data_IF_622366549008
#
_entry.id   IF_622366549008
#
_cell.length_a   1.000
_cell.length_b   1.000
_cell.length_c   1.000
_cell.angle_alpha   90.00
_cell.angle_beta   90.00
_cell.angle_gamma   90.00
#
_symmetry.space_group_name_H-M   'P 1'
#
loop_
_entity.id
_entity.type
_entity.pdbx_description
1 polymer ?
#
# COMPACT_ATOMS: atom_id res chain seq x y z
N UNK A 1 13.64 -19.37 -2.54
CA UNK A 1 14.65 -20.39 -3.12
C UNK A 1 15.33 -21.18 -1.14
N UNK A 2 16.81 -20.75 -1.72
CA UNK A 2 17.29 -20.94 -0.79
C UNK A 2 17.14 -21.15 1.08
N UNK A 3 16.34 -20.01 1.73
CA UNK A 3 15.86 -20.21 2.92
C UNK A 3 14.82 -21.51 2.60
N UNK A 4 14.29 -21.59 1.80
CA UNK A 4 12.79 -22.62 1.79
C UNK A 4 13.21 -24.16 1.97
N UNK A 5 14.63 -24.55 1.29
CA UNK A 5 15.91 -25.74 1.26
C UNK A 5 16.36 -25.91 2.61
N UNK A 6 16.78 -24.68 3.29
CA UNK A 6 17.04 -24.75 4.51
C UNK A 6 16.05 -25.23 5.46
N UNK A 7 15.33 -24.48 5.71
CA UNK A 7 14.11 -25.13 6.49
C UNK A 7 13.33 -26.44 6.02
N UNK A 8 13.50 -26.54 4.93
CA UNK A 8 13.00 -28.12 5.00
C UNK A 8 13.92 -29.14 5.43
N UNK A 9 15.49 -29.06 5.04
CA UNK A 9 16.47 -29.73 5.73
C UNK A 9 16.37 -29.55 7.22
N UNK A 10 16.67 -28.60 7.95
CA UNK A 10 16.46 -28.39 9.41
C UNK A 10 15.60 -29.09 10.02
N UNK A 11 14.33 -29.03 8.95
CA UNK A 11 12.55 -29.93 9.69
C UNK A 11 13.02 -31.37 9.55
N UNK A 12 13.79 -32.05 8.41
CA UNK A 12 14.25 -33.27 8.29
C UNK A 12 14.81 -33.74 9.44
N UNK A 13 15.95 -32.77 9.82
CA UNK A 13 16.95 -33.64 11.13
C UNK A 13 16.21 -33.28 12.62
N UNK A 14 15.18 -32.50 12.35
CA UNK A 14 14.20 -32.20 13.79
C UNK A 14 13.25 -33.23 13.81
N UNK A 15 13.03 -33.96 12.72
CA UNK A 15 12.54 -35.05 12.96
C UNK A 15 13.08 -36.39 12.59
N UNK A 16 14.78 -36.34 12.54
CA UNK A 16 15.54 -37.57 12.91
C UNK A 16 15.50 -38.52 11.47
N UNK A 17 15.06 -37.92 10.50
CA UNK A 17 15.03 -38.31 9.18
C UNK A 17 16.76 -38.40 8.51
N UNK A 18 17.00 -37.54 8.96
CA UNK A 18 18.46 -37.18 8.21
C UNK A 18 19.93 -36.69 9.85
N UNK A 19 20.98 -37.71 9.66
CA UNK A 19 21.84 -37.14 10.34
C UNK A 19 22.43 -35.98 10.37
N UNK A 20 22.74 -35.28 9.54
CA UNK A 20 23.52 -33.94 8.73
C UNK A 20 22.62 -33.34 8.23
N UNK A 21 22.67 -31.90 8.12
CA UNK A 21 22.23 -31.00 7.41
C UNK A 21 23.10 -30.83 6.03
N UNK A 22 22.70 -31.51 5.21
CA UNK A 22 23.30 -31.35 3.81
C UNK A 22 23.35 -29.22 3.35
N UNK A 23 22.69 -28.42 4.03
CA UNK A 23 22.62 -27.68 3.43
C UNK A 23 23.80 -26.37 4.85
N UNK A 24 24.08 -26.70 4.94
CA UNK A 24 24.62 -25.93 6.91
C UNK A 24 25.94 -25.15 6.56
N UNK A 25 26.94 -25.27 5.01
CA UNK A 25 27.68 -24.85 4.35
C UNK A 25 27.00 -24.09 3.39
N UNK A 26 25.57 -23.62 3.13
CA UNK A 26 25.10 -23.00 1.93
C UNK A 26 25.07 -22.13 2.65
N UNK A 27 25.91 -21.03 2.13
CA UNK A 27 25.64 -18.85 2.33
C UNK A 27 24.15 -18.98 1.45
N UNK A 28 23.97 -17.92 2.49
CA UNK A 28 22.66 -17.17 1.37
C UNK A 28 23.51 -15.81 0.90
N UNK A 29 23.14 -15.66 -0.39
CA UNK A 29 23.65 -14.34 -1.33
C UNK A 29 23.34 -13.10 0.11
N UNK A 30 24.96 -13.13 0.44
CA UNK A 30 24.50 -11.71 0.75
C UNK A 30 23.92 -10.16 -0.19
N UNK A 31 22.62 -10.40 0.26
CA UNK A 31 22.05 -9.41 -0.43
C UNK A 31 22.59 -7.41 0.28
N UNK A 32 22.98 -6.85 -0.70
CA UNK A 32 24.14 -5.67 -0.55
C UNK A 32 22.72 -5.32 -0.04
N UNK A 33 22.90 -4.42 1.12
CA UNK A 33 21.25 -3.47 1.50
C UNK A 33 21.46 -2.21 0.49
N UNK A 34 20.91 -2.39 -0.67
CA UNK A 34 20.64 -0.84 -0.91
C UNK A 34 19.85 -0.10 0.05
N UNK A 35 19.97 1.05 0.33
CA UNK A 35 18.90 1.67 1.37
C UNK A 35 17.48 1.76 0.39
N UNK A 36 16.78 2.05 1.13
CA UNK A 36 15.23 1.47 -0.13
C UNK A 36 14.86 3.23 -0.26
N UNK A 37 14.92 2.95 -1.71
CA UNK A 37 14.47 4.32 -2.01
C UNK A 37 13.27 4.68 -1.90
N UNK A 38 13.33 6.12 -0.80
CA UNK A 38 12.86 6.86 -0.36
C UNK A 38 12.54 8.15 -1.23
N UNK A 39 11.31 8.86 -1.19
CA UNK A 39 10.81 10.43 -2.06
C UNK A 39 10.96 11.37 -0.80
N UNK A 40 11.31 12.28 -1.21
CA UNK A 40 11.65 13.39 -0.36
C UNK A 40 10.44 13.76 0.04
N UNK A 41 9.57 14.87 0.66
CA UNK A 41 8.86 15.56 0.63
C UNK A 41 8.43 16.36 -0.33
N UNK A 42 8.95 17.02 -0.85
CA UNK A 42 9.33 17.72 -2.35
C UNK A 42 8.40 16.93 -3.57
N UNK A 43 9.20 15.65 -3.65
CA UNK A 43 8.72 14.35 -4.31
C UNK A 43 7.52 14.16 -4.19
N UNK A 44 6.81 13.61 -3.34
CA UNK A 44 5.44 13.44 -2.64
C UNK A 44 4.94 14.71 -2.88
N UNK A 45 4.79 15.77 -2.76
CA UNK A 45 3.99 16.93 -3.38
C UNK A 45 4.11 17.12 -4.49
N UNK A 46 5.44 16.76 -5.33
CA UNK A 46 5.14 16.67 -6.97
C UNK A 46 4.17 15.34 -7.12
N UNK A 47 4.51 14.33 -7.00
CA UNK A 47 3.81 13.16 -7.59
C UNK A 47 2.36 13.85 -6.95
N UNK A 48 1.82 13.90 -5.55
CA UNK A 48 0.52 14.11 -5.72
C UNK A 48 -0.09 15.50 -6.35
N UNK A 49 0.60 16.71 -6.46
CA UNK A 49 0.64 17.28 -7.49
C UNK A 49 0.53 17.43 -9.08
N UNK A 50 0.82 16.25 -9.37
CA UNK A 50 0.59 16.24 -11.00
C UNK A 50 -0.66 15.20 -11.05
N UNK A 51 -1.39 14.77 -10.16
CA UNK A 51 -2.73 13.84 -10.60
C UNK A 51 -3.51 15.42 -10.83
N UNK A 52 -4.36 14.90 -12.13
CA UNK A 52 -5.26 15.61 -12.76
C UNK A 52 -6.72 14.97 -12.15
N UNK A 53 -6.96 15.72 -11.39
CA UNK A 53 -8.71 15.77 -10.12
C UNK A 53 -9.94 15.92 -11.15
N UNK A 54 -9.64 16.57 -12.30
CA UNK A 54 -10.89 16.49 -13.26
C UNK A 54 -11.46 15.20 -14.00
N UNK A 55 -10.85 14.22 -13.54
CA UNK A 55 -11.13 12.72 -14.59
C UNK A 55 -11.62 12.29 -12.82
N UNK A 56 -12.48 11.16 -13.16
CA UNK A 56 -12.68 10.21 -12.14
C UNK A 56 -11.97 9.27 -11.24
N UNK A 57 -10.98 8.94 -12.68
CA UNK A 57 -10.00 7.78 -12.37
C UNK A 57 -8.65 8.92 -11.43
N UNK A 58 -8.95 10.08 -11.72
CA UNK A 58 -7.67 10.69 -11.01
C UNK A 58 -7.77 11.36 -9.99
N UNK A 59 -9.31 11.73 -9.69
CA UNK A 59 -10.28 12.30 -8.52
C UNK A 59 -9.52 11.13 -7.02
N UNK A 60 -10.35 9.73 -8.03
CA UNK A 60 -9.88 8.62 -6.92
C UNK A 60 -8.20 8.35 -7.01
N UNK A 61 -7.54 8.38 -7.41
CA UNK A 61 -6.03 8.18 -7.51
C UNK A 61 -5.78 9.06 -6.74
N UNK A 62 -5.92 10.62 -6.53
CA UNK A 62 -5.69 11.54 -5.12
C UNK A 62 -5.99 11.16 -4.34
N UNK A 63 -7.19 10.27 -4.07
CA UNK A 63 -7.47 9.71 -2.80
C UNK A 63 -6.64 8.57 -2.05
N UNK A 64 -6.46 7.83 -3.03
CA UNK A 64 -5.73 6.41 -2.98
C UNK A 64 -4.11 6.88 -2.40
N UNK A 65 -3.60 7.87 -3.65
CA UNK A 65 -2.03 8.77 -3.51
C UNK A 65 -2.07 8.79 -1.44
N UNK A 66 -2.86 10.24 -1.44
CA UNK A 66 -3.29 10.99 0.09
C UNK A 66 -3.18 9.86 0.86
N UNK A 67 -4.53 8.79 0.97
CA UNK A 67 -4.12 7.79 2.06
C UNK A 67 -3.41 6.91 2.41
N UNK A 68 -2.89 6.30 1.34
CA UNK A 68 -1.61 5.74 1.50
C UNK A 68 -0.51 6.18 2.00
N UNK A 69 0.07 7.50 1.82
CA UNK A 69 1.26 8.22 2.44
C UNK A 69 0.71 8.32 3.89
N UNK A 70 -0.73 9.55 3.65
CA UNK A 70 -1.00 10.14 5.12
C UNK A 70 -0.94 8.84 6.42
N UNK A 71 -1.29 7.66 5.74
CA UNK A 71 -1.55 6.45 7.02
C UNK A 71 -0.38 5.44 6.62
N UNK A 72 0.94 5.62 6.02
CA UNK A 72 1.82 4.33 5.52
C UNK A 72 1.09 3.02 5.46
N UNK A 73 0.07 2.73 4.78
CA UNK A 73 -1.05 1.54 4.58
C UNK A 73 -0.05 0.85 3.57
N UNK A 74 -0.17 -0.69 3.98
CA UNK A 74 0.19 -1.78 2.94
C UNK A 74 -0.98 -1.60 1.97
N UNK A 75 -0.34 -1.87 0.66
CA UNK A 75 -1.53 -2.13 -0.32
C UNK A 75 -2.68 -3.37 -0.30
N UNK A 76 -2.53 -4.35 0.62
CA UNK A 76 -3.85 -4.75 0.72
C UNK A 76 -4.64 -4.26 1.76
N UNK A 77 -4.25 -3.39 2.90
CA UNK A 77 -4.93 -2.51 3.38
C UNK A 77 -6.05 -1.63 2.81
N UNK A 78 -5.02 -1.08 2.22
CA UNK A 78 -6.09 0.41 1.16
C UNK A 78 -6.68 -0.47 0.19
N UNK A 79 -6.63 -1.41 -0.73
CA UNK A 79 -7.77 -2.69 -1.20
C UNK A 79 -8.75 -2.58 -0.85
N UNK A 80 -8.24 -3.15 0.33
CA UNK A 80 -9.44 -3.64 1.63
C UNK A 80 -10.69 -2.58 2.28
N UNK A 81 -9.64 -1.53 2.00
CA UNK A 81 -10.59 -0.46 3.03
C UNK A 81 -11.90 0.02 2.76
N UNK A 82 -12.73 -0.10 3.87
CA UNK A 82 -14.17 -0.18 3.88
C UNK A 82 -14.72 1.53 4.44
N UNK A 83 -15.66 1.78 3.66
CA UNK A 83 -16.34 2.97 3.99
C UNK A 83 -16.76 3.22 5.89
N UNK A 84 -17.06 1.94 6.39
CA UNK A 84 -17.89 1.87 7.63
C UNK A 84 -16.12 1.88 8.75
N UNK A 85 -14.92 2.05 8.07
CA UNK A 85 -13.78 1.82 8.96
C UNK A 85 -13.18 3.43 9.05
N UNK A 86 -13.55 4.14 8.18
CA UNK A 86 -13.26 5.65 8.32
C UNK A 86 -14.38 6.67 9.40
N UNK A 87 -13.18 6.91 10.20
CA UNK A 87 -14.01 7.87 11.61
C UNK A 87 -13.49 9.25 11.25
N UNK A 88 -14.13 10.09 10.31
CA UNK A 88 -13.70 10.96 9.61
C UNK A 88 -13.80 12.22 11.10
N UNK A 89 -14.90 11.94 11.71
CA UNK A 89 -14.83 13.20 12.83
C UNK A 89 -13.68 13.16 14.31
N UNK A 90 -13.55 12.06 13.90
CA UNK A 90 -12.13 11.91 14.90
C UNK A 90 -10.61 11.62 14.35
N UNK A 91 -10.70 11.94 13.26
CA UNK A 91 -9.41 11.47 12.18
C UNK A 91 -8.46 10.50 11.98
N UNK A 92 -9.62 9.40 12.07
CA UNK A 92 -8.72 8.29 12.18
C UNK A 92 -9.42 7.08 11.65
N UNK A 93 -9.11 6.30 11.00
CA UNK A 93 -8.99 5.24 9.85
C UNK A 93 -9.09 3.31 10.70
N UNK A 94 -9.82 2.56 10.55
CA UNK A 94 -9.60 1.08 10.94
C UNK A 94 -9.32 0.13 10.18
N UNK A 95 -7.69 -0.46 10.11
CA UNK A 95 -7.32 -1.43 9.23
C UNK A 95 -7.27 -2.79 9.74
N UNK A 96 -7.17 -3.98 8.66
CA UNK A 96 -7.26 -4.90 9.17
C UNK A 96 -6.27 -5.72 8.90
N UNK A 97 -4.57 -5.38 9.84
CA UNK A 97 -3.14 -6.48 9.11
C UNK A 97 -3.48 -8.06 8.90
N UNK A 98 -2.23 -8.55 8.98
CA UNK A 98 -2.37 -9.93 9.25
C UNK A 98 -2.27 -10.69 10.00
N UNK A 99 -2.70 -11.89 10.02
CA UNK A 99 -3.68 -12.20 11.29
C UNK A 99 -4.91 -11.76 11.73
N UNK A 100 -5.43 -11.03 11.11
CA UNK A 100 -6.78 -10.47 11.83
C UNK A 100 -6.99 -9.32 12.38
N UNK A 101 -5.66 -8.60 12.50
CA UNK A 101 -5.75 -7.84 13.75
C UNK A 101 -5.70 -6.53 13.44
N UNK A 102 -6.52 -6.08 13.83
CA UNK A 102 -6.96 -4.57 14.06
C UNK A 102 -6.22 -3.62 14.64
N UNK A 103 -6.58 -2.09 13.72
CA UNK A 103 -5.32 -1.04 14.39
C UNK A 103 -6.09 0.06 14.00
N UNK A 104 -6.38 1.16 14.79
CA UNK A 104 -6.92 2.88 14.41
C UNK A 104 -5.12 3.33 13.64
N UNK A 105 -5.06 3.76 12.83
CA UNK A 105 -4.47 4.61 12.57
C UNK A 105 -4.64 5.92 12.07
N UNK A 106 -4.45 7.14 12.50
CA UNK A 106 -4.56 8.46 12.22
C UNK A 106 -4.09 9.04 10.94
N UNK A 107 -5.10 9.86 10.36
CA UNK A 107 -5.23 10.10 8.99
C UNK A 107 -5.11 11.65 8.77
N UNK A 108 -4.64 11.68 8.06
CA UNK A 108 -4.52 13.68 7.57
C UNK A 108 -5.64 14.12 7.47
N UNK A 109 -6.17 15.30 7.51
CA UNK A 109 -7.04 16.23 6.68
C UNK A 109 -6.87 16.34 5.45
N UNK A 110 -5.98 16.15 4.61
CA UNK A 110 -5.97 16.43 3.17
C UNK A 110 -6.59 15.20 2.44
N UNK A 111 -6.15 13.84 3.40
CA UNK A 111 -6.22 12.21 2.71
C UNK A 111 -8.13 12.32 2.89
N UNK A 112 -8.36 13.05 4.23
CA UNK A 112 -10.06 12.70 4.30
C UNK A 112 -10.81 13.74 3.37
N UNK A 113 -9.94 14.64 3.47
CA UNK A 113 -10.82 15.66 1.97
C UNK A 113 -10.97 15.17 0.51
N UNK A 114 -10.10 14.28 0.13
CA UNK A 114 -10.08 13.41 -0.99
C UNK A 114 -10.84 12.56 -1.04
N UNK A 115 -11.03 11.87 0.15
CA UNK A 115 -11.63 10.42 0.45
C UNK A 115 -13.05 10.98 0.22
N UNK A 116 -13.69 12.48 0.93
CA UNK A 116 -14.57 12.86 0.93
C UNK A 116 -15.36 12.98 -0.47
N UNK A 117 -14.18 13.48 -1.88
CA UNK A 117 -14.74 14.16 -3.25
C UNK A 117 -14.66 13.09 -4.04
N UNK A 118 -14.27 12.16 -3.88
CA UNK A 118 -13.99 10.85 -4.24
C UNK A 118 -15.16 9.81 -3.95
N UNK A 119 -16.07 9.95 -2.54
CA UNK A 119 -17.26 9.30 -2.21
C UNK A 119 -18.30 9.92 -2.96
N UNK A 120 -18.25 11.40 -2.64
CA UNK A 120 -19.71 12.46 -3.06
C UNK A 120 -19.95 12.28 -4.24
N UNK A 121 -18.84 12.45 -5.43
CA UNK A 121 -18.67 12.90 -6.81
C UNK A 121 -18.54 11.56 -7.88
N UNK A 122 -17.66 10.70 -7.49
CA UNK A 122 -17.37 9.88 -8.16
C UNK A 122 -17.95 8.14 -7.84
N UNK A 123 -17.66 7.95 -6.55
CA UNK A 123 -17.90 6.29 -6.04
C UNK A 123 -19.76 6.08 -5.97
N UNK A 124 -20.62 7.31 -6.02
CA UNK A 124 -21.84 7.18 -5.89
C UNK A 124 -22.24 6.82 -7.20
N UNK A 125 -21.26 7.02 -8.15
CA UNK A 125 -21.83 6.92 -9.65
C UNK A 125 -21.46 5.11 -10.27
N UNK A 126 -20.75 4.60 -9.41
CA UNK A 126 -19.96 3.33 -9.55
C UNK A 126 -21.53 2.34 -9.18
N UNK A 127 -21.73 1.27 -9.45
CA UNK A 127 -22.98 0.13 -8.82
C UNK A 127 -21.32 -0.75 -8.38
N UNK A 128 -21.66 -0.96 -7.01
CA UNK A 128 -20.72 -1.81 -6.68
C UNK A 128 -21.01 -3.02 -6.64
N UNK A 129 -20.05 -4.26 -7.19
CA UNK A 129 -20.28 -5.72 -7.24
C UNK A 129 -21.31 -5.93 -5.95
N UNK A 130 -21.48 -7.20 -5.87
CA UNK A 130 -22.24 -8.11 -4.82
C UNK A 130 -20.61 -7.68 -3.92
N UNK A 131 -21.34 -7.96 -2.55
CA UNK A 131 -20.44 -7.30 -1.35
C UNK A 131 -19.57 -6.46 -1.42
N UNK A 132 -19.18 -6.03 -2.39
CA UNK A 132 -17.98 -4.28 -1.98
C UNK A 132 -18.71 -3.11 -2.03
N UNK A 133 -20.32 -3.13 -1.41
CA UNK A 133 -20.96 -2.04 -1.19
C UNK A 133 -19.49 -1.17 -0.10
N UNK A 134 -19.42 -1.56 0.63
CA UNK A 134 -18.54 -1.35 2.10
C UNK A 134 -16.80 -0.65 1.39
N UNK A 135 -16.60 -1.46 0.42
CA UNK A 135 -15.22 -1.27 -0.40
C UNK A 135 -15.21 0.51 -0.59
N UNK A 136 -14.12 1.08 -0.33
CA UNK A 136 -13.64 2.64 0.06
C UNK A 136 -13.35 2.73 -2.14
N UNK A 137 -12.50 1.88 -2.17
CA UNK A 137 -11.35 2.60 -2.98
C UNK A 137 -12.28 1.25 -4.30
N UNK A 138 -13.26 1.54 -5.23
CA UNK A 138 -14.16 0.86 -6.29
C UNK A 138 -13.28 1.30 -8.06
N UNK A 139 -13.04 0.35 -8.63
CA UNK A 139 -12.27 0.23 -10.43
C UNK A 139 -13.71 0.58 -11.11
N UNK A 140 -13.75 0.40 -11.97
CA UNK A 140 -15.46 1.25 -13.20
C UNK A 140 -16.08 0.49 -13.17
N UNK A 141 -15.89 -1.06 -12.71
CA UNK A 141 -16.69 -2.38 -12.58
C UNK A 141 -17.31 -2.53 -11.78
N UNK A 142 -17.20 -1.79 -10.36
CA UNK A 142 -17.56 -1.33 -9.47
C UNK A 142 -17.16 -2.46 -7.91
N UNK A 143 -15.84 -3.15 -9.10
CA UNK A 143 -15.19 -4.17 -7.93
C UNK A 143 -14.31 -3.28 -7.33
N UNK A 144 -13.29 -4.15 -6.26
CA UNK A 144 -12.04 -3.76 -5.11
C UNK A 144 -10.77 -3.73 -6.65
N UNK A 145 -9.87 -2.88 -5.86
CA UNK A 145 -8.83 -2.61 -6.85
C UNK A 145 -8.00 -3.76 -6.57
N UNK A 146 -7.40 -4.41 -7.51
CA UNK A 146 -6.26 -5.01 -7.24
C UNK A 146 -4.87 -4.45 -6.70
N UNK A 147 -3.84 -5.38 -6.16
CA UNK A 147 -2.67 -4.46 -5.48
C UNK A 147 -1.74 -4.71 -7.27
N UNK A 148 -1.74 -5.14 -7.91
CA UNK A 148 -1.41 -5.04 -9.43
C UNK A 148 -1.66 -3.34 -10.04
N UNK A 149 -3.01 -3.61 -9.47
CA UNK A 149 -3.65 -1.88 -10.53
C UNK A 149 -2.80 -0.53 -9.53
N UNK A 150 -2.78 -0.87 -7.83
CA UNK A 150 -2.35 0.46 -7.47
C UNK A 150 -0.69 0.88 -7.93
N UNK A 151 -0.33 -0.77 -8.23
CA UNK A 151 1.09 -0.60 -8.70
C UNK A 151 1.24 -0.24 -10.01
N UNK A 152 0.40 -0.26 -10.94
CA UNK A 152 0.17 0.61 -11.84
C UNK A 152 -0.12 1.96 -12.26
N UNK A 153 -1.05 2.05 -11.06
CA UNK A 153 -1.22 3.80 -10.88
C UNK A 153 0.17 4.83 -10.45
N UNK A 154 0.66 3.57 -9.77
CA UNK A 154 1.65 4.65 -8.96
C UNK A 154 2.92 4.76 -9.98
N UNK A 155 3.18 3.51 -10.79
CA UNK A 155 3.88 3.81 -11.65
C UNK A 155 4.04 5.13 -12.59
N UNK A 156 2.61 5.26 -13.18
CA UNK A 156 1.77 5.99 -14.43
C UNK A 156 2.41 7.46 -13.99
N UNK A 157 1.62 7.52 -12.14
CA UNK A 157 1.74 8.54 -11.62
C UNK A 157 3.16 9.18 -11.16
N UNK A 158 4.46 8.36 -11.39
CA UNK A 158 5.60 8.69 -10.94
C UNK A 158 6.22 9.21 -12.34
N UNK A 159 5.82 8.60 -13.52
CA UNK A 159 6.35 9.37 -14.72
C UNK A 159 5.61 10.18 -15.40
N UNK A 160 4.40 10.50 -14.69
CA UNK A 160 3.99 11.84 -15.34
C UNK A 160 4.55 12.99 -13.98
N UNK A 161 4.80 12.80 -12.93
CA UNK A 161 5.80 13.63 -12.09
C UNK A 161 7.27 13.93 -12.62
N UNK A 162 7.18 13.22 -13.39
CA UNK A 162 8.97 13.05 -13.74
C UNK A 162 10.33 12.76 -12.77
N UNK A 163 9.33 11.91 -11.95
CA UNK A 163 10.15 11.32 -10.66
C UNK A 163 10.85 10.00 -11.28
N UNK A 164 12.70 10.40 -11.44
CA UNK A 164 13.07 9.34 -11.59
C UNK A 164 13.36 7.84 -11.21
N UNK A 165 13.23 8.10 -9.63
CA UNK A 165 13.21 7.08 -8.68
C UNK A 165 12.21 5.84 -9.42
N UNK A 166 12.30 4.40 -8.60
CA UNK A 166 11.92 3.08 -9.04
C UNK A 166 10.59 3.04 -7.91
N UNK A 167 9.60 4.18 -8.22
CA UNK A 167 8.35 4.38 -7.01
C UNK A 167 7.17 2.92 -6.94
N UNK A 168 7.04 2.45 -6.42
CA UNK A 168 6.40 1.53 -5.61
C UNK A 168 5.33 1.56 -4.68
N UNK A 169 4.28 0.65 -4.07
CA UNK A 169 3.33 0.85 -2.58
C UNK A 169 4.60 0.72 -1.73
N UNK A 170 5.30 0.33 -1.11
CA UNK A 170 6.12 0.01 -0.30
C UNK A 170 7.18 1.21 -0.42
N UNK A 171 8.08 2.01 -1.70
CA UNK A 171 8.88 3.34 -1.35
C UNK A 171 7.79 4.42 -0.79
N UNK A 172 6.31 4.65 -1.03
CA UNK A 172 5.30 5.57 -0.27
C UNK A 172 5.37 5.50 1.09
N UNK A 173 5.49 4.13 1.16
CA UNK A 173 4.83 3.82 2.97
C UNK A 173 6.70 3.84 3.68
N UNK A 174 7.88 3.61 2.99
CA UNK A 174 8.75 3.63 3.66
C UNK A 174 8.95 5.46 3.83
N UNK A 175 8.75 6.02 2.23
CA UNK A 175 8.70 7.52 2.59
C UNK A 175 7.75 8.16 3.78
N UNK A 176 6.87 7.60 3.81
CA UNK A 176 6.08 8.42 5.68
C UNK A 176 6.92 7.54 6.33
N UNK A 177 7.44 6.59 6.65
CA UNK A 177 8.01 6.40 7.68
C UNK A 177 8.91 7.00 8.09
N UNK A 178 9.67 7.62 7.20
CA UNK A 178 10.72 8.41 7.32
C UNK A 178 10.97 9.77 7.61
N UNK A 179 10.12 10.18 7.27
CA UNK A 179 9.14 11.71 7.05
C UNK A 179 8.18 11.77 8.61
N UNK A 180 8.04 10.60 9.33
CA UNK A 180 7.38 10.75 10.58
C UNK A 180 8.61 10.94 11.23
N UNK A 181 9.29 10.21 11.35
CA UNK A 181 10.80 10.34 12.72
C UNK A 181 11.25 11.28 12.40
N UNK A 182 11.58 12.17 11.15
CA UNK A 182 11.90 13.14 11.16
C UNK A 182 11.83 14.41 11.60
N UNK A 183 10.56 14.68 11.64
CA UNK A 183 8.97 15.68 11.60
C UNK A 183 8.68 15.77 13.34
#
# INVERSE_FOLDING_TARGET
>A
IISGIKSFFKYLLLEDIIKVNPTELLESPKSSRKLPDTLSIEEVNTLIGSIDVSTPEGARNKAIIETMYSCGLRVSELTTLKLSNIYADVGFIRVIGKGNKERLIPIGTSALKYIEIYKENIRVQILPQKNQDDILFLNRRGGMLSRVMIFYIIKELTAKAGIAKNVHPHTLRHSFATHLVEG
#
